data_IF_845051432413
#
_entry.id   IF_845051432413
#
_cell.length_a   1.000
_cell.length_b   1.000
_cell.length_c   1.000
_cell.angle_alpha   90.00
_cell.angle_beta   90.00
_cell.angle_gamma   90.00
#
_symmetry.space_group_name_H-M   'P 1'
#
loop_
_entity.id
_entity.type
_entity.pdbx_description
1 polymer ?
#
# COMPACT_ATOMS: atom_id res chain seq x y z
N UNK A 1 20.40 -21.17 24.45
CA UNK A 1 19.75 -19.99 24.36
C UNK A 1 19.21 -19.92 23.72
N UNK A 2 17.66 -19.96 22.95
CA UNK A 2 17.48 -19.69 21.32
C UNK A 2 17.68 -18.51 21.26
N UNK A 3 18.47 -17.44 20.24
CA UNK A 3 18.43 -16.34 19.75
C UNK A 3 17.27 -15.83 19.53
N UNK A 4 16.36 -14.52 20.42
CA UNK A 4 15.21 -13.91 19.81
C UNK A 4 15.90 -13.17 19.22
N UNK A 5 15.63 -13.43 17.44
CA UNK A 5 15.19 -13.07 16.26
C UNK A 5 14.41 -11.87 16.91
N UNK A 6 14.81 -10.54 16.83
CA UNK A 6 13.72 -9.34 17.24
C UNK A 6 12.79 -9.49 16.36
N UNK A 7 11.53 -9.66 16.74
CA UNK A 7 10.22 -9.88 16.31
C UNK A 7 10.13 -8.73 15.97
N UNK A 8 10.25 -7.85 14.87
CA UNK A 8 9.91 -6.77 14.61
C UNK A 8 8.16 -6.31 14.17
N UNK A 9 7.40 -6.18 14.31
CA UNK A 9 5.37 -6.28 14.57
C UNK A 9 5.54 -4.89 13.70
N UNK A 10 6.10 -4.00 13.39
CA UNK A 10 6.27 -2.53 12.85
C UNK A 10 6.01 -2.61 11.76
N UNK A 11 7.12 -3.39 11.06
CA UNK A 11 7.04 -3.65 9.60
C UNK A 11 6.18 -4.37 8.71
N UNK A 12 5.68 -4.83 9.37
CA UNK A 12 4.71 -5.70 8.98
C UNK A 12 3.11 -5.44 9.18
N UNK A 13 3.05 -4.21 9.47
CA UNK A 13 2.09 -3.28 10.13
C UNK A 13 1.97 -2.17 8.82
N UNK A 14 2.71 -1.71 8.79
CA UNK A 14 2.71 -0.65 7.86
C UNK A 14 2.86 -1.26 6.27
N UNK A 15 3.58 -2.27 5.97
CA UNK A 15 2.86 -2.89 4.58
C UNK A 15 1.54 -3.62 4.69
N UNK A 16 1.23 -4.05 5.72
CA UNK A 16 -0.47 -4.01 5.99
C UNK A 16 -1.78 -2.74 5.07
N UNK A 17 -1.12 -1.54 5.95
CA UNK A 17 -1.54 -0.64 5.63
C UNK A 17 -1.31 0.25 4.34
N UNK A 18 -0.03 -0.20 3.91
CA UNK A 18 -0.16 0.01 2.58
C UNK A 18 -1.00 -0.81 1.25
N UNK A 19 -1.07 -1.84 1.86
CA UNK A 19 -1.91 -2.91 1.28
C UNK A 19 -3.29 -2.53 1.08
N UNK A 20 -4.32 -1.96 2.45
CA UNK A 20 -5.29 -1.25 3.05
C UNK A 20 -5.67 -0.23 1.83
N UNK A 21 -4.68 0.46 1.60
CA UNK A 21 -4.49 2.01 1.18
C UNK A 21 -4.78 1.27 -0.45
N UNK A 22 -4.08 0.97 -0.84
CA UNK A 22 -4.12 0.06 -2.80
C UNK A 22 -5.45 -0.07 -2.70
N UNK A 23 -5.99 -1.60 -1.37
CA UNK A 23 -6.97 -1.65 -1.84
C UNK A 23 -8.57 -0.82 -2.31
N UNK A 24 -8.25 0.37 -1.27
CA UNK A 24 -9.07 1.44 -0.59
C UNK A 24 -9.40 2.09 -2.44
N UNK A 25 -8.03 2.76 -2.95
CA UNK A 25 -8.17 3.46 -4.41
C UNK A 25 -8.58 2.47 -5.48
N UNK A 26 -8.49 1.10 -5.62
CA UNK A 26 -8.92 0.23 -6.64
C UNK A 26 -10.46 0.33 -6.03
N UNK A 27 -11.23 -0.02 -5.15
CA UNK A 27 -12.51 0.25 -4.71
C UNK A 27 -13.00 1.85 -5.67
N UNK A 28 -12.22 2.68 -5.63
CA UNK A 28 -12.56 4.25 -5.27
C UNK A 28 -12.85 4.37 -7.10
N UNK A 29 -11.55 3.65 -7.59
CA UNK A 29 -11.53 3.42 -9.39
C UNK A 29 -12.90 2.79 -9.91
N UNK A 30 -12.74 1.73 -8.83
CA UNK A 30 -14.30 0.95 -9.56
C UNK A 30 -15.80 1.80 -9.64
N UNK A 31 -15.61 3.05 -8.18
CA UNK A 31 -16.87 3.29 -8.07
C UNK A 31 -16.79 4.78 -9.13
N UNK A 32 -15.94 5.46 -10.05
CA UNK A 32 -15.36 7.03 -10.30
C UNK A 32 -16.26 7.25 -11.23
N UNK A 33 -17.25 7.93 -11.48
CA UNK A 33 -18.06 8.34 -12.20
C UNK A 33 -17.58 9.14 -13.10
N UNK A 34 -16.41 9.95 -13.13
CA UNK A 34 -15.24 9.89 -14.67
C UNK A 34 -14.02 9.56 -14.60
N UNK A 35 -13.79 9.71 -16.22
CA UNK A 35 -12.24 9.63 -16.34
C UNK A 35 -11.70 9.87 -15.66
N UNK A 36 -11.58 11.19 -15.31
CA UNK A 36 -10.29 12.19 -13.99
C UNK A 36 -10.05 11.52 -12.65
N UNK A 37 -11.38 11.05 -12.39
CA UNK A 37 -11.45 10.92 -11.38
C UNK A 37 -10.70 8.96 -10.88
N UNK A 38 -11.12 8.36 -12.37
CA UNK A 38 -10.26 7.30 -12.34
C UNK A 38 -8.81 7.35 -12.59
N UNK A 39 -8.37 8.19 -13.24
CA UNK A 39 -7.27 8.33 -13.62
C UNK A 39 -6.42 8.91 -12.49
N UNK A 40 -7.14 9.49 -11.78
CA UNK A 40 -6.42 10.28 -10.43
C UNK A 40 -6.41 9.34 -9.06
N UNK A 41 -7.90 8.14 -9.11
CA UNK A 41 -7.60 6.86 -8.10
C UNK A 41 -6.23 5.59 -8.75
N UNK A 42 -6.16 6.13 -9.74
CA UNK A 42 -4.92 4.79 -10.25
C UNK A 42 -3.78 5.41 -9.95
N UNK A 43 -3.15 6.68 -10.21
CA UNK A 43 -2.25 7.36 -9.89
C UNK A 43 -1.82 6.97 -8.45
N UNK A 44 -2.98 7.26 -7.66
CA UNK A 44 -2.83 7.07 -6.23
C UNK A 44 -2.43 5.62 -5.92
N UNK A 45 -3.12 4.75 -6.15
CA UNK A 45 -3.06 3.31 -6.03
C UNK A 45 -1.19 3.08 -7.05
N UNK A 46 -0.99 3.10 -7.92
CA UNK A 46 0.70 3.28 -8.60
C UNK A 46 1.56 3.79 -7.15
N UNK A 47 1.49 4.84 -6.36
CA UNK A 47 2.07 5.93 -6.00
C UNK A 47 2.24 4.91 -4.31
N UNK A 48 1.05 4.31 -3.87
CA UNK A 48 1.35 3.24 -2.77
C UNK A 48 2.10 2.20 -2.70
N UNK A 49 2.24 1.74 -4.21
CA UNK A 49 2.81 0.47 -4.65
C UNK A 49 4.40 0.90 -4.69
N UNK A 50 4.54 1.97 -5.05
CA UNK A 50 6.22 2.53 -5.59
C UNK A 50 6.66 2.82 -3.69
N UNK A 51 5.63 3.25 -2.99
CA UNK A 51 6.10 3.42 -1.26
C UNK A 51 6.70 1.83 -0.84
N UNK A 52 5.39 1.14 -0.87
CA UNK A 52 5.58 -0.36 -0.31
C UNK A 52 6.82 -0.98 -1.07
N UNK A 53 7.05 -1.05 -2.36
CA UNK A 53 8.60 -0.95 -3.01
C UNK A 53 9.64 -0.47 -2.33
N UNK A 54 9.78 0.43 -2.39
CA UNK A 54 10.72 1.34 -1.83
C UNK A 54 11.37 0.93 -0.28
N UNK A 55 10.00 0.65 0.91
CA UNK A 55 10.11 0.30 1.92
C UNK A 55 10.80 -1.23 1.80
N UNK A 56 10.62 -1.73 1.00
CA UNK A 56 11.45 -3.39 1.01
C UNK A 56 12.40 -3.57 0.26
N UNK A 57 13.43 -2.75 -0.75
CA UNK A 57 14.68 -2.49 -1.09
C UNK A 57 15.16 -2.03 0.02
N UNK A 58 15.30 -1.14 1.43
CA UNK A 58 15.70 -0.39 2.48
C UNK A 58 15.92 -1.91 3.67
#
# INVERSE_FOLDING_TARGET
>A
MGELTPFNPTGRKELDDLILEFLMYREKMSNAKSRAEMEYHYNMAIRVLEEARSKREE
#
